data_IF_095368208374
#
_entry.id   IF_095368208374
#
_cell.length_a   1.000
_cell.length_b   1.000
_cell.length_c   1.000
_cell.angle_alpha   90.00
_cell.angle_beta   90.00
_cell.angle_gamma   90.00
#
_symmetry.space_group_name_H-M   'P 1'
#
loop_
_entity.id
_entity.type
_entity.pdbx_description
1 polymer ?
#
# COMPACT_ATOMS: atom_id res chain seq x y z
N UNK A 1 66.70 24.19 10.37
CA UNK A 1 66.59 23.36 9.20
C UNK A 1 66.10 22.00 9.43
N UNK A 2 65.05 21.68 7.99
CA UNK A 2 64.48 20.88 8.47
C UNK A 2 64.73 19.35 8.28
N UNK A 3 63.79 18.58 8.84
CA UNK A 3 63.53 16.72 9.29
C UNK A 3 61.95 16.56 8.59
N UNK A 4 62.08 16.30 7.44
CA UNK A 4 61.75 15.96 6.43
C UNK A 4 61.05 14.03 6.90
N UNK A 5 60.19 13.68 6.91
CA UNK A 5 59.65 12.42 7.32
C UNK A 5 58.51 11.96 7.87
N UNK A 6 56.78 12.36 7.99
CA UNK A 6 56.03 11.69 8.34
C UNK A 6 55.32 11.28 7.28
N UNK A 7 55.10 9.79 6.98
CA UNK A 7 54.34 9.04 5.91
C UNK A 7 52.74 9.07 6.46
N UNK A 8 51.60 9.72 5.62
CA UNK A 8 50.77 9.68 6.12
C UNK A 8 49.87 8.39 5.79
N UNK A 9 49.77 7.38 6.87
CA UNK A 9 49.26 6.26 7.02
C UNK A 9 47.53 6.56 6.17
N UNK A 10 47.40 6.00 4.92
CA UNK A 10 46.34 5.99 4.36
C UNK A 10 45.69 5.23 5.47
N UNK A 11 44.45 5.97 5.53
CA UNK A 11 43.54 5.00 6.69
C UNK A 11 42.51 4.58 5.46
N UNK A 12 42.51 2.91 4.76
CA UNK A 12 41.45 2.67 3.78
C UNK A 12 40.26 2.85 4.47
N UNK A 13 39.34 3.75 4.33
CA UNK A 13 37.92 3.61 4.90
C UNK A 13 37.37 2.53 3.75
N UNK A 14 36.98 1.33 4.33
CA UNK A 14 35.91 0.37 4.03
C UNK A 14 34.76 1.43 4.13
N UNK A 15 33.73 1.46 2.87
CA UNK A 15 32.88 2.21 2.60
C UNK A 15 31.45 1.22 3.83
N UNK A 16 31.35 1.52 4.72
CA UNK A 16 30.09 1.58 5.85
C UNK A 16 28.79 1.50 5.50
N UNK A 17 28.41 0.03 5.26
CA UNK A 17 26.89 0.08 4.21
C UNK A 17 25.84 0.86 4.95
N UNK A 18 25.33 1.46 4.17
CA UNK A 18 24.56 2.52 4.39
C UNK A 18 23.04 1.56 5.18
N UNK A 19 22.45 2.32 6.18
CA UNK A 19 21.27 1.71 6.24
C UNK A 19 20.26 2.27 5.49
N UNK A 20 19.65 1.03 4.85
CA UNK A 20 18.75 1.95 4.00
C UNK A 20 17.34 2.17 4.89
N UNK A 21 17.31 2.94 5.91
CA UNK A 21 16.42 3.36 6.47
C UNK A 21 16.17 4.98 6.04
N UNK A 22 15.31 5.26 4.92
CA UNK A 22 15.00 6.29 5.36
C UNK A 22 13.36 6.19 4.14
N UNK A 23 12.59 5.48 4.79
CA UNK A 23 10.91 5.75 4.69
C UNK A 23 11.11 7.53 5.34
N UNK A 24 9.89 7.83 4.16
CA UNK A 24 9.63 8.86 4.85
C UNK A 24 8.74 8.95 6.00
N UNK A 25 8.87 9.89 7.04
CA UNK A 25 7.88 10.19 8.04
C UNK A 25 6.29 10.28 7.19
N UNK A 26 5.05 9.58 8.27
CA UNK A 26 4.22 9.40 7.71
C UNK A 26 3.63 10.84 8.13
N UNK A 27 4.19 12.06 8.26
CA UNK A 27 3.80 13.36 8.28
C UNK A 27 3.47 13.81 7.01
N UNK A 28 3.73 13.69 5.50
CA UNK A 28 3.44 14.53 5.11
C UNK A 28 2.35 14.46 3.96
N UNK A 29 1.46 13.24 4.25
CA UNK A 29 -0.26 12.84 4.14
C UNK A 29 -1.38 13.31 4.85
N UNK A 30 -0.69 14.06 6.34
CA UNK A 30 -1.44 14.69 6.93
C UNK A 30 -1.90 15.69 6.37
N UNK A 31 -1.26 17.06 5.72
CA UNK A 31 -1.27 18.20 4.85
C UNK A 31 -1.99 18.29 3.78
N UNK A 32 -2.20 17.04 3.10
CA UNK A 32 -3.05 16.53 1.61
C UNK A 32 -4.50 16.99 2.34
N UNK A 33 -5.21 16.56 3.36
CA UNK A 33 -6.48 15.96 4.34
C UNK A 33 -7.01 17.77 4.79
N UNK A 34 -6.46 18.13 4.63
CA UNK A 34 -7.32 19.52 5.39
C UNK A 34 -8.32 20.40 4.19
N UNK A 35 -8.89 19.54 3.94
CA UNK A 35 -10.23 20.02 3.20
C UNK A 35 -11.35 20.26 4.31
N UNK A 36 -11.02 21.68 4.51
CA UNK A 36 -12.25 22.66 5.37
C UNK A 36 -13.47 22.40 3.97
N UNK A 37 -14.26 21.43 4.56
CA UNK A 37 -16.11 21.13 4.17
C UNK A 37 -16.31 21.88 5.16
N UNK A 38 -16.82 23.16 5.40
CA UNK A 38 -18.12 23.46 6.44
C UNK A 38 -18.77 22.06 6.37
N UNK A 39 -19.41 21.49 7.37
CA UNK A 39 -20.41 20.72 7.53
C UNK A 39 -22.20 21.53 7.28
N UNK A 40 -21.83 21.38 6.43
CA UNK A 40 -23.60 22.75 6.07
C UNK A 40 -24.43 21.39 6.93
N UNK A 41 -24.81 21.49 8.08
CA UNK A 41 -25.97 21.19 8.50
C UNK A 41 -27.31 22.02 7.90
N UNK A 42 -28.20 21.51 6.56
CA UNK A 42 -29.62 21.82 6.38
C UNK A 42 -29.89 22.11 7.26
N UNK A 43 -30.00 23.13 8.20
CA UNK A 43 -31.47 23.61 8.41
C UNK A 43 -32.32 23.97 7.55
N UNK A 44 -32.97 23.16 7.61
CA UNK A 44 -34.71 22.75 6.51
C UNK A 44 -35.20 24.35 7.43
N UNK A 45 -34.95 25.66 6.27
CA UNK A 45 -35.69 27.12 6.76
C UNK A 45 -36.70 26.72 5.77
N UNK A 46 -37.74 26.18 5.79
CA UNK A 46 -39.16 26.38 5.07
C UNK A 46 -39.80 27.72 4.92
N UNK A 47 -38.56 28.43 4.07
CA UNK A 47 -39.03 30.30 3.96
C UNK A 47 -38.32 30.25 2.44
N UNK A 48 -39.48 29.67 1.52
CA UNK A 48 -39.37 30.20 0.31
C UNK A 48 -39.89 31.20 0.36
N UNK A 49 -38.71 31.97 -0.41
CA UNK A 49 -39.68 33.44 -0.73
C UNK A 49 -39.83 33.37 -2.17
N UNK A 50 -41.09 34.04 -2.72
CA UNK A 50 -42.09 33.60 -4.06
C UNK A 50 -43.18 32.35 -3.89
N UNK A 51 -44.05 32.90 -3.41
CA UNK A 51 -45.46 32.80 -3.65
C UNK A 51 -46.24 33.79 -4.70
N UNK A 52 -46.56 33.57 -5.59
CA UNK A 52 -47.38 34.18 -6.57
C UNK A 52 -49.11 34.73 -5.48
N UNK A 53 -49.04 36.15 -5.58
CA UNK A 53 -50.19 36.20 -4.84
C UNK A 53 -51.95 35.64 -5.56
N UNK A 54 -52.71 35.20 -5.13
CA UNK A 54 -53.48 34.61 -5.81
C UNK A 54 -54.31 35.50 -5.65
N UNK A 55 -54.42 36.80 -5.95
CA UNK A 55 -55.28 37.78 -6.24
C UNK A 55 -55.92 38.70 -7.61
N UNK A 56 -55.60 38.10 -8.92
CA UNK A 56 -56.23 37.68 -9.97
C UNK A 56 -57.36 36.50 -10.26
N UNK A 57 -58.20 36.67 -10.23
CA UNK A 57 -58.73 35.34 -10.49
C UNK A 57 -59.17 36.35 -12.42
N UNK A 58 -58.57 35.01 -13.53
CA UNK A 58 -59.25 35.58 -14.59
C UNK A 58 -60.16 35.40 -14.88
N UNK A 59 -61.34 36.05 -15.27
CA UNK A 59 -62.84 35.68 -15.70
C UNK A 59 -62.91 35.16 -16.74
N UNK A 60 -62.72 34.16 -17.18
CA UNK A 60 -62.95 32.90 -18.17
C UNK A 60 -64.78 33.23 -18.71
N UNK A 61 -65.33 34.03 -18.65
CA UNK A 61 -66.81 34.33 -19.32
C UNK A 61 -66.78 33.16 -20.50
N UNK A 62 -67.45 32.07 -20.46
CA UNK A 62 -68.34 31.16 -21.55
C UNK A 62 -69.18 32.04 -22.10
N UNK A 63 -70.03 32.10 -22.81
CA UNK A 63 -71.26 32.85 -23.46
C UNK A 63 -72.12 31.63 -23.16
N UNK A 64 -73.13 31.84 -22.44
CA UNK A 64 -74.00 31.13 -22.91
C UNK A 64 -75.30 31.19 -23.05
N UNK A 65 -75.64 30.82 -24.54
CA UNK A 65 -76.49 31.63 -25.37
C UNK A 65 -78.20 30.52 -24.62
N UNK A 66 -79.54 31.92 -24.34
CA UNK A 66 -80.84 30.88 -24.07
C UNK A 66 -82.19 31.80 -24.94
N UNK A 67 -82.51 31.24 -25.35
CA UNK A 67 -83.39 31.75 -26.48
C UNK A 67 -84.35 32.02 -25.92
N UNK A 68 -85.68 33.86 -26.00
CA UNK A 68 -86.73 33.65 -25.78
C UNK A 68 -87.58 33.82 -27.09
N UNK A 69 -88.77 32.83 -27.45
CA UNK A 69 -89.62 33.22 -28.10
C UNK A 69 -90.60 33.69 -27.65
N UNK A 70 -91.27 34.94 -28.53
CA UNK A 70 -93.26 34.93 -28.81
C UNK A 70 -93.99 35.04 -27.61
N UNK A 71 -94.94 36.64 -27.81
CA UNK A 71 -96.03 36.87 -27.91
C UNK A 71 -95.99 38.09 -27.19
N UNK A 72 -96.25 39.48 -27.53
CA UNK A 72 -97.50 40.30 -27.86
C UNK A 72 -98.35 40.66 -27.00
N UNK A 73 -98.87 41.37 -26.44
CA UNK A 73 -99.07 42.96 -27.62
C UNK A 73 -99.98 43.88 -26.79
N UNK A 74 -100.26 45.16 -26.70
CA UNK A 74 -100.82 45.98 -26.66
C UNK A 74 -101.50 46.79 -24.88
N UNK A 75 -100.50 48.12 -24.51
CA UNK A 75 -100.65 49.60 -24.61
C UNK A 75 -102.09 49.88 -23.59
N UNK A 76 -101.71 50.63 -23.09
CA UNK A 76 -102.73 52.56 -22.84
C UNK A 76 -101.49 53.25 -21.58
N UNK A 77 -102.11 54.30 -21.52
CA UNK A 77 -100.82 55.30 -21.83
C UNK A 77 -100.60 56.32 -20.98
N UNK A 78 -99.07 56.73 -21.07
CA UNK A 78 -98.62 58.22 -21.05
C UNK A 78 -98.96 59.54 -20.28
N UNK A 79 -98.74 59.47 -18.92
CA UNK A 79 -98.87 61.11 -18.57
C UNK A 79 -97.39 61.76 -18.45
N UNK A 80 -96.69 62.47 -19.30
CA UNK A 80 -96.25 64.03 -19.30
C UNK A 80 -96.43 64.57 -18.58
N UNK A 81 -95.22 64.97 -17.15
CA UNK A 81 -94.00 65.66 -17.19
C UNK A 81 -93.91 65.88 -16.15
N UNK A 82 -92.53 66.40 -15.89
CA UNK A 82 -91.80 67.28 -16.46
C UNK A 82 -89.94 66.66 -16.81
N UNK A 83 -89.82 66.62 -17.93
CA UNK A 83 -88.10 66.67 -18.17
C UNK A 83 -87.57 67.78 -17.62
N UNK A 84 -86.95 67.07 -16.85
CA UNK A 84 -85.63 68.04 -16.64
C UNK A 84 -84.38 67.65 -17.01
N UNK A 85 -84.31 68.66 -18.17
CA UNK A 85 -82.95 68.32 -18.89
C UNK A 85 -82.32 69.40 -18.25
N UNK A 86 -81.08 68.84 -17.34
CA UNK A 86 -79.71 69.64 -17.22
C UNK A 86 -78.90 68.66 -16.66
N UNK A 87 -77.92 68.45 -17.42
CA UNK A 87 -76.54 68.03 -17.57
C UNK A 87 -75.74 68.97 -16.35
N UNK A 88 -75.92 68.05 -14.91
CA UNK A 88 -74.55 68.76 -14.12
C UNK A 88 -73.26 67.73 -14.33
N UNK A 89 -72.61 68.57 -14.68
CA UNK A 89 -71.15 67.79 -15.38
C UNK A 89 -70.41 67.26 -14.76
N UNK A 90 -69.85 66.27 -15.30
CA UNK A 90 -68.62 65.69 -14.68
C UNK A 90 -68.09 66.23 -13.68
N UNK A 91 -67.96 66.12 -11.94
CA UNK A 91 -67.26 66.48 -11.14
C UNK A 91 -66.21 65.78 -11.82
N UNK A 92 -65.03 66.07 -11.61
CA UNK A 92 -63.56 65.12 -11.84
C UNK A 92 -63.14 64.86 -10.84
N UNK A 93 -63.56 63.40 -10.31
CA UNK A 93 -63.59 62.38 -9.38
C UNK A 93 -62.12 62.76 -8.88
N UNK A 94 -61.15 63.17 -9.56
CA UNK A 94 -59.79 63.31 -9.20
C UNK A 94 -59.42 64.88 -9.27
N UNK A 95 -58.86 65.56 -8.23
CA UNK A 95 -58.35 66.41 -8.48
C UNK A 95 -56.76 66.68 -9.37
N UNK A 96 -56.23 67.62 -9.89
CA UNK A 96 -55.10 67.47 -10.40
C UNK A 96 -53.64 67.17 -9.19
N UNK A 97 -54.19 67.49 -8.05
CA UNK A 97 -53.28 67.10 -6.84
C UNK A 97 -53.13 65.69 -6.28
N UNK A 98 -54.56 65.41 -6.29
CA UNK A 98 -54.52 63.59 -6.80
C UNK A 98 -53.88 63.03 -7.57
N UNK A 99 -53.80 63.39 -9.07
CA UNK A 99 -53.22 63.07 -9.81
C UNK A 99 -51.92 63.02 -9.83
N UNK A 100 -51.07 64.10 -9.17
CA UNK A 100 -49.68 65.00 -8.95
C UNK A 100 -49.25 63.60 -7.87
N UNK A 101 -49.88 63.19 -6.72
CA UNK A 101 -49.76 62.63 -5.97
C UNK A 101 -49.47 61.27 -5.99
N UNK A 102 -50.88 60.63 -6.60
CA UNK A 102 -50.75 59.39 -7.36
C UNK A 102 -49.28 58.82 -8.17
N UNK A 103 -49.00 59.72 -9.07
CA UNK A 103 -48.26 59.33 -10.23
C UNK A 103 -46.75 59.80 -9.18
N UNK A 104 -47.07 60.27 -8.05
CA UNK A 104 -45.66 60.38 -6.94
C UNK A 104 -45.75 59.55 -6.75
N UNK A 105 -46.23 58.70 -6.40
CA UNK A 105 -46.49 57.29 -5.37
C UNK A 105 -45.65 56.45 -6.44
N UNK A 106 -46.37 56.23 -7.34
CA UNK A 106 -45.98 55.13 -8.75
C UNK A 106 -44.83 55.41 -9.09
N UNK A 107 -43.76 56.40 -9.45
CA UNK A 107 -42.75 56.76 -9.49
C UNK A 107 -41.55 56.33 -8.71
N UNK A 108 -41.96 56.65 -7.20
CA UNK A 108 -41.45 56.17 -6.17
C UNK A 108 -41.71 54.09 -5.88
N UNK A 109 -42.57 53.97 -6.26
CA UNK A 109 -42.91 52.54 -6.31
C UNK A 109 -41.61 51.71 -7.60
N UNK A 110 -42.06 52.23 -8.38
CA UNK A 110 -41.33 52.00 -9.84
C UNK A 110 -40.00 51.92 -9.51
N UNK A 111 -39.64 53.10 -8.71
CA UNK A 111 -37.70 53.41 -8.60
C UNK A 111 -37.44 52.26 -7.63
N UNK A 112 -38.10 51.95 -6.15
CA UNK A 112 -38.19 50.95 -5.31
C UNK A 112 -38.00 49.47 -6.21
N UNK A 113 -38.85 49.49 -6.82
CA UNK A 113 -38.87 48.19 -7.69
C UNK A 113 -37.73 47.66 -8.89
N UNK A 114 -37.32 48.97 -8.98
CA UNK A 114 -35.99 48.96 -10.36
C UNK A 114 -34.71 48.71 -9.14
N UNK A 115 -34.34 49.12 -7.88
CA UNK A 115 -33.55 49.35 -7.62
C UNK A 115 -33.58 47.53 -6.99
N UNK A 116 -34.64 46.79 -6.23
CA UNK A 116 -34.75 45.92 -5.29
C UNK A 116 -34.18 44.73 -6.87
N UNK A 117 -34.68 45.14 -8.02
CA UNK A 117 -34.67 44.09 -9.36
C UNK A 117 -32.74 44.13 -9.56
N UNK A 118 -32.32 45.89 -9.57
CA UNK A 118 -30.80 45.70 -10.05
C UNK A 118 -30.18 44.85 -8.78
N UNK A 119 -30.43 45.09 -7.21
CA UNK A 119 -29.99 44.52 -6.62
C UNK A 119 -30.36 43.08 -6.44
N UNK A 120 -31.23 42.56 -6.44
CA UNK A 120 -31.36 40.81 -6.85
C UNK A 120 -30.51 40.39 -8.20
N UNK A 121 -30.19 41.15 -9.15
CA UNK A 121 -29.34 41.19 -10.53
C UNK A 121 -28.23 40.54 -10.13
N UNK A 122 -27.19 41.87 -9.56
CA UNK A 122 -25.75 42.00 -8.90
C UNK A 122 -25.87 40.89 -7.52
N UNK A 123 -26.78 40.50 -6.89
CA UNK A 123 -26.20 39.33 -6.09
C UNK A 123 -26.18 37.76 -6.51
N UNK A 124 -27.05 37.29 -7.47
CA UNK A 124 -27.33 36.53 -8.15
C UNK A 124 -26.16 36.37 -9.18
N UNK A 125 -25.56 37.54 -9.87
CA UNK A 125 -24.60 37.42 -10.71
C UNK A 125 -22.93 37.02 -9.87
N UNK A 126 -22.74 37.76 -8.63
CA UNK A 126 -21.97 37.46 -7.78
C UNK A 126 -22.10 36.11 -6.93
N UNK A 127 -23.41 35.55 -7.07
CA UNK A 127 -23.12 34.23 -6.44
C UNK A 127 -23.01 33.31 -7.23
N UNK A 128 -23.52 33.08 -8.43
CA UNK A 128 -22.86 32.71 -10.06
C UNK A 128 -21.26 32.39 -9.72
N UNK A 129 -20.67 33.48 -9.85
CA UNK A 129 -19.34 33.93 -9.54
C UNK A 129 -18.74 33.49 -8.50
N UNK A 130 -19.13 33.46 -7.34
CA UNK A 130 -18.59 32.69 -6.43
C UNK A 130 -18.56 31.34 -6.39
N UNK A 131 -19.59 30.68 -6.51
CA UNK A 131 -20.08 29.75 -6.78
C UNK A 131 -19.06 28.79 -7.65
N UNK A 132 -18.92 29.22 -9.00
CA UNK A 132 -17.98 28.66 -10.29
C UNK A 132 -16.36 28.84 -9.55
N UNK A 133 -16.24 29.60 -8.92
CA UNK A 133 -15.02 29.84 -8.36
C UNK A 133 -14.44 28.81 -7.35
N UNK A 134 -15.28 28.78 -6.53
CA UNK A 134 -15.51 27.23 -5.22
C UNK A 134 -15.01 26.01 -6.22
N UNK A 135 -16.16 25.80 -7.11
CA UNK A 135 -15.83 25.12 -8.21
C UNK A 135 -14.91 24.47 -8.85
N UNK A 136 -14.24 25.45 -9.43
CA UNK A 136 -12.96 25.70 -10.22
C UNK A 136 -12.18 24.64 -9.17
N UNK A 137 -12.21 25.69 -7.71
CA UNK A 137 -11.05 25.62 -6.67
C UNK A 137 -11.27 24.15 -6.02
N UNK A 138 -11.88 23.55 -5.98
CA UNK A 138 -12.58 22.16 -5.53
C UNK A 138 -12.09 21.30 -6.30
N UNK A 139 -12.47 20.81 -7.65
CA UNK A 139 -12.12 20.32 -8.65
C UNK A 139 -10.27 20.06 -8.72
N UNK A 140 -9.63 21.07 -8.83
CA UNK A 140 -8.39 21.68 -9.20
C UNK A 140 -6.99 20.84 -7.71
N UNK A 141 -8.39 20.59 -6.78
CA UNK A 141 -7.59 20.32 -5.64
C UNK A 141 -8.03 18.68 -5.35
N UNK A 142 -8.83 18.00 -5.68
CA UNK A 142 -9.52 17.16 -5.85
C UNK A 142 -8.40 16.34 -7.03
N UNK A 143 -8.45 16.70 -8.10
CA UNK A 143 -7.29 16.02 -9.34
C UNK A 143 -6.10 15.97 -8.52
N UNK A 144 -5.48 17.19 -7.90
CA UNK A 144 -4.41 16.98 -7.61
C UNK A 144 -3.89 16.45 -6.40
N UNK A 145 -4.97 16.24 -5.44
CA UNK A 145 -4.80 15.12 -4.53
C UNK A 145 -5.15 13.70 -5.20
N UNK A 146 -5.96 13.41 -5.78
CA UNK A 146 -5.65 11.85 -6.27
C UNK A 146 -4.61 11.64 -7.26
N UNK A 147 -4.33 12.42 -7.91
CA UNK A 147 -3.11 12.65 -8.70
C UNK A 147 -1.67 12.18 -7.89
N UNK A 148 -1.52 13.00 -6.58
CA UNK A 148 -0.28 12.62 -5.67
C UNK A 148 -0.78 10.75 -5.27
N UNK A 149 -1.79 11.03 -4.80
CA UNK A 149 -2.04 9.74 -4.03
C UNK A 149 -1.69 8.12 -5.34
N UNK A 150 -2.21 8.58 -6.63
CA UNK A 150 -1.71 7.54 -8.21
C UNK A 150 -0.36 7.29 -8.06
N UNK A 151 0.43 8.53 -7.45
CA UNK A 151 2.41 8.23 -7.42
C UNK A 151 2.51 7.43 -6.61
N UNK A 152 2.07 8.13 -5.38
CA UNK A 152 2.22 7.00 -4.09
C UNK A 152 1.91 5.33 -4.33
N UNK A 153 0.60 4.86 -4.69
CA UNK A 153 0.53 3.58 -5.19
C UNK A 153 1.53 2.94 -6.13
N UNK A 154 1.75 4.02 -7.07
CA UNK A 154 2.52 3.47 -8.28
C UNK A 154 3.86 3.56 -7.66
N UNK A 155 4.32 3.99 -6.86
CA UNK A 155 5.67 3.49 -6.26
C UNK A 155 5.94 2.39 -5.33
N UNK A 156 5.11 2.38 -4.68
CA UNK A 156 4.36 1.25 -3.50
C UNK A 156 4.58 -0.11 -4.31
N UNK A 157 3.95 0.47 -5.26
CA UNK A 157 3.40 -0.83 -6.56
C UNK A 157 5.00 -1.27 -6.36
N UNK A 158 5.67 -0.63 -7.62
CA UNK A 158 7.38 -0.76 -7.75
C UNK A 158 8.07 -1.28 -6.84
N UNK A 159 7.59 -1.16 -5.89
CA UNK A 159 8.52 -1.41 -4.01
C UNK A 159 8.27 -3.29 -4.23
N UNK A 160 6.89 -3.38 -4.43
CA UNK A 160 6.00 -4.49 -4.24
C UNK A 160 6.72 -5.86 -5.31
N UNK A 161 6.85 -5.35 -6.17
CA UNK A 161 7.15 -5.99 -7.70
C UNK A 161 8.87 -6.22 -7.30
N UNK A 162 9.76 -5.16 -6.74
CA UNK A 162 11.13 -6.06 -6.64
C UNK A 162 11.39 -6.75 -5.85
N UNK A 163 10.26 -6.62 -4.25
CA UNK A 163 10.77 -7.65 -3.10
C UNK A 163 10.04 -9.04 -3.57
N UNK A 164 9.38 -8.92 -4.41
CA UNK A 164 8.68 -10.36 -5.39
C UNK A 164 9.60 -10.97 -6.10
N UNK A 165 10.26 -9.97 -6.78
CA UNK A 165 11.72 -10.74 -7.82
C UNK A 165 12.74 -11.08 -6.93
N UNK A 166 13.09 -10.75 -5.58
CA UNK A 166 13.97 -11.03 -4.60
C UNK A 166 13.42 -12.18 -3.88
N UNK A 167 12.26 -12.45 -3.72
CA UNK A 167 11.89 -14.03 -3.12
C UNK A 167 12.28 -14.83 -3.92
N UNK A 168 11.71 -14.72 -5.27
CA UNK A 168 11.67 -15.79 -6.49
C UNK A 168 12.93 -16.20 -6.48
N UNK A 169 13.95 -15.08 -6.29
CA UNK A 169 15.72 -15.62 -6.82
C UNK A 169 15.93 -16.31 -5.35
N UNK A 170 15.87 -15.76 -4.05
CA UNK A 170 15.93 -16.83 -2.78
C UNK A 170 15.33 -18.30 -2.24
N UNK A 171 14.15 -17.98 -3.41
CA UNK A 171 13.81 -19.77 -3.59
C UNK A 171 13.88 -20.83 -4.63
N UNK A 172 14.47 -20.37 -5.87
CA UNK A 172 15.03 -20.72 -6.73
C UNK A 172 16.67 -21.44 -5.71
N UNK A 173 17.36 -20.31 -5.25
CA UNK A 173 18.70 -20.66 -4.53
C UNK A 173 18.12 -21.87 -3.98
N UNK A 174 17.28 -21.82 -2.83
CA UNK A 174 16.94 -22.72 -1.90
C UNK A 174 16.71 -23.83 -2.83
N UNK A 175 16.01 -24.12 -3.47
CA UNK A 175 15.61 -24.97 -4.24
C UNK A 175 17.37 -25.59 -5.27
N UNK A 176 17.89 -24.87 -5.51
CA UNK A 176 19.39 -25.80 -6.14
C UNK A 176 20.19 -26.16 -5.14
N UNK A 177 20.51 -25.48 -4.44
CA UNK A 177 21.12 -26.06 -2.92
C UNK A 177 20.35 -27.31 -2.51
N UNK A 178 18.86 -27.26 -2.16
CA UNK A 178 18.46 -28.80 -2.07
C UNK A 178 19.09 -29.83 -3.17
N UNK A 179 18.84 -29.92 -4.45
CA UNK A 179 18.96 -30.73 -5.35
C UNK A 179 20.74 -30.87 -5.14
N UNK A 180 21.58 -30.22 -4.59
CA UNK A 180 22.95 -30.53 -4.55
C UNK A 180 23.05 -31.31 -3.59
N UNK A 181 22.26 -30.83 -2.23
CA UNK A 181 22.67 -31.67 -1.16
C UNK A 181 21.66 -33.59 -1.40
N UNK A 182 20.69 -33.56 -2.18
CA UNK A 182 20.40 -34.95 -3.15
C UNK A 182 21.27 -35.27 -4.04
N UNK A 183 21.90 -34.37 -4.44
CA UNK A 183 22.98 -35.29 -5.21
C UNK A 183 24.27 -35.89 -4.45
N UNK A 184 24.72 -35.52 -3.55
CA UNK A 184 25.51 -35.41 -2.47
C UNK A 184 25.06 -36.88 -1.11
N UNK A 185 23.70 -36.85 -1.46
CA UNK A 185 23.78 -37.63 -0.24
C UNK A 185 23.59 -39.23 -1.61
N UNK A 186 23.26 -39.54 -2.48
CA UNK A 186 23.39 -40.35 -3.56
C UNK A 186 24.79 -40.74 -3.46
N UNK A 187 25.50 -39.79 -3.55
CA UNK A 187 26.88 -39.85 -4.05
C UNK A 187 27.71 -40.75 -2.59
N UNK A 188 27.38 -40.23 -1.25
CA UNK A 188 27.72 -41.14 0.40
C UNK A 188 27.13 -42.18 0.64
N UNK A 189 26.82 -42.90 -0.21
CA UNK A 189 26.33 -44.37 0.34
C UNK A 189 27.16 -44.77 1.47
N UNK A 190 27.54 -43.79 2.64
CA UNK A 190 28.64 -44.37 3.33
C UNK A 190 27.39 -43.94 4.70
N UNK A 191 27.97 -43.83 5.75
CA UNK A 191 27.31 -43.86 7.60
C UNK A 191 26.10 -43.54 7.64
N UNK A 192 25.56 -44.01 8.35
CA UNK A 192 24.32 -43.83 8.81
C UNK A 192 24.03 -42.38 9.06
N UNK A 193 24.64 -41.83 10.19
CA UNK A 193 25.44 -40.66 10.26
C UNK A 193 24.72 -39.46 9.79
N UNK A 194 25.86 -39.90 9.02
CA UNK A 194 25.96 -38.70 7.46
C UNK A 194 24.49 -38.72 6.83
N UNK A 195 23.69 -39.72 5.89
CA UNK A 195 22.47 -39.96 5.90
C UNK A 195 21.19 -39.31 7.04
N UNK A 196 21.64 -39.48 7.65
CA UNK A 196 20.38 -38.82 8.82
C UNK A 196 20.58 -37.08 8.77
N UNK A 197 21.65 -36.50 9.13
CA UNK A 197 22.57 -35.22 8.95
C UNK A 197 21.57 -34.57 7.40
N UNK A 198 21.82 -35.00 6.34
CA UNK A 198 21.74 -34.84 5.22
C UNK A 198 19.71 -34.56 4.93
N UNK A 199 18.88 -35.82 5.42
CA UNK A 199 18.15 -35.31 5.22
C UNK A 199 17.38 -34.73 6.54
N UNK A 200 17.84 -34.30 7.14
CA UNK A 200 17.31 -33.44 8.36
C UNK A 200 17.56 -32.10 7.57
N UNK A 201 18.75 -31.59 6.89
CA UNK A 201 19.07 -30.95 6.05
C UNK A 201 18.06 -30.46 4.93
N UNK A 202 17.53 -31.70 3.96
CA UNK A 202 16.56 -31.60 3.26
C UNK A 202 15.29 -31.09 3.59
N UNK A 203 14.31 -31.84 4.66
CA UNK A 203 13.29 -31.75 5.14
C UNK A 203 13.29 -30.24 5.58
N UNK A 204 14.17 -29.64 6.15
CA UNK A 204 14.28 -28.08 6.46
C UNK A 204 14.46 -27.31 5.38
N UNK A 205 15.15 -27.31 4.36
CA UNK A 205 15.18 -26.37 3.11
C UNK A 205 13.63 -26.60 2.41
N UNK A 206 13.16 -27.54 2.37
CA UNK A 206 11.75 -27.94 2.14
C UNK A 206 10.87 -27.03 3.01
N UNK A 207 11.03 -27.02 4.35
CA UNK A 207 9.94 -26.18 5.25
C UNK A 207 10.48 -24.68 4.67
N UNK A 208 11.45 -24.48 4.47
CA UNK A 208 12.17 -22.77 3.77
C UNK A 208 11.22 -22.26 2.70
N UNK A 209 11.43 -23.64 1.34
CA UNK A 209 10.64 -23.29 0.43
C UNK A 209 9.04 -23.28 0.70
N UNK A 210 8.41 -23.82 1.21
CA UNK A 210 7.30 -23.69 1.99
C UNK A 210 6.66 -22.44 2.35
N UNK A 211 8.10 -21.70 3.25
CA UNK A 211 7.62 -20.57 3.62
C UNK A 211 7.77 -19.59 2.97
N UNK A 212 8.93 -19.60 1.91
CA UNK A 212 9.00 -18.62 1.55
C UNK A 212 7.75 -18.59 -0.10
N UNK A 213 7.22 -19.73 -0.37
CA UNK A 213 6.08 -19.56 -1.55
C UNK A 213 4.92 -19.11 -0.41
N UNK A 214 4.75 -19.27 0.57
CA UNK A 214 3.80 -18.60 1.14
C UNK A 214 4.07 -17.16 1.06
N UNK A 215 5.29 -16.43 2.17
CA UNK A 215 4.94 -15.36 1.56
C UNK A 215 5.29 -14.64 0.23
N UNK A 216 5.57 -15.27 -0.56
CA UNK A 216 5.06 -15.08 -2.20
C UNK A 216 3.90 -14.85 -2.44
N UNK A 217 3.30 -15.47 -1.92
CA UNK A 217 1.68 -15.46 -2.03
C UNK A 217 1.07 -14.18 -1.48
N UNK A 218 1.85 -13.94 0.08
CA UNK A 218 0.96 -12.88 0.51
C UNK A 218 0.91 -11.91 -0.19
N UNK A 219 2.96 -11.36 -0.68
CA UNK A 219 3.56 -10.17 -1.21
C UNK A 219 2.21 -9.88 -2.52
N UNK A 220 2.27 -10.87 -3.10
CA UNK A 220 1.18 -11.19 -4.53
C UNK A 220 -0.34 -10.41 -4.23
N UNK A 221 -0.62 -10.93 -2.91
CA UNK A 221 -1.90 -10.92 -2.55
C UNK A 221 -2.12 -9.22 -2.40
N UNK A 222 -1.08 -8.52 -1.86
CA UNK A 222 -1.27 -7.19 -1.29
C UNK A 222 -0.82 -6.49 -2.86
N UNK A 223 0.05 -6.91 -3.68
CA UNK A 223 0.40 -6.18 -5.00
C UNK A 223 -1.23 -6.17 -5.79
N UNK A 224 -2.25 -7.22 -5.49
CA UNK A 224 -3.21 -7.56 -6.56
C UNK A 224 -4.24 -6.14 -5.84
N UNK A 225 -4.02 -5.85 -4.60
CA UNK A 225 -4.73 -4.96 -3.74
C UNK A 225 -4.77 -3.54 -4.23
N UNK A 226 -3.59 -3.03 -4.15
CA UNK A 226 -3.04 -2.13 -4.71
C UNK A 226 -3.14 -2.18 -6.45
N UNK A 227 -2.86 -3.07 -7.25
CA UNK A 227 -3.42 -2.97 -8.89
C UNK A 227 -4.73 -2.35 -8.56
N UNK A 228 -5.24 -2.81 -7.98
CA UNK A 228 -7.00 -2.85 -7.83
C UNK A 228 -7.49 -0.93 -7.07
N UNK A 229 -6.53 -0.57 -6.39
CA UNK A 229 -6.67 0.22 -5.62
C UNK A 229 -6.49 1.19 -6.82
N UNK A 230 -5.20 1.20 -7.03
CA UNK A 230 -5.10 1.92 -8.95
C UNK A 230 -5.76 2.38 -9.69
N UNK A 231 -6.59 0.88 -9.97
CA UNK A 231 -7.20 1.21 -10.84
C UNK A 231 -8.93 2.17 -10.77
N UNK A 232 -9.16 2.18 -9.70
CA UNK A 232 -10.10 2.83 -9.07
C UNK A 232 -9.77 4.08 -9.30
N UNK A 233 -8.60 4.72 -8.61
CA UNK A 233 -7.93 5.85 -8.67
C UNK A 233 -8.07 6.17 -9.97
N UNK A 234 -7.69 5.91 -10.98
CA UNK A 234 -7.10 6.16 -12.49
C UNK A 234 -8.47 5.95 -12.84
N UNK A 235 -9.63 5.64 -12.76
CA UNK A 235 -11.14 5.34 -12.91
C UNK A 235 -11.54 7.33 -12.14
N UNK A 236 -11.60 7.32 -11.49
CA UNK A 236 -11.70 8.23 -10.54
C UNK A 236 -11.06 9.70 -11.41
N UNK A 237 -9.81 9.79 -11.48
CA UNK A 237 -9.53 10.98 -12.08
C UNK A 237 -9.58 10.85 -13.67
N UNK A 238 -10.09 9.58 -14.39
CA UNK A 238 -11.03 10.51 -15.79
C UNK A 238 -12.26 10.24 -15.40
N UNK A 239 -12.99 10.36 -14.63
CA UNK A 239 -13.85 11.16 -14.53
C UNK A 239 -14.58 12.31 -14.09
N UNK A 240 -13.15 12.64 -12.99
CA UNK A 240 -12.72 14.33 -12.85
C UNK A 240 -12.43 15.17 -14.32
N UNK A 241 -11.35 14.48 -14.59
CA UNK A 241 -10.98 15.23 -16.35
C UNK A 241 -11.81 15.38 -17.30
N UNK A 242 -13.09 14.10 -17.21
CA UNK A 242 -14.25 14.73 -18.06
C UNK A 242 -15.06 15.66 -17.16
N UNK A 243 -15.36 15.84 -16.56
CA UNK A 243 -15.87 16.84 -15.76
C UNK A 243 -15.65 17.88 -15.61
N UNK A 244 -14.11 18.41 -15.55
CA UNK A 244 -13.26 19.31 -15.58
C UNK A 244 -13.78 19.83 -16.97
N UNK A 245 -14.09 19.74 -18.38
CA UNK A 245 -13.90 19.74 -19.71
C UNK A 245 -15.87 19.79 -19.67
N UNK A 246 -16.57 19.58 -18.96
CA UNK A 246 -18.07 20.23 -19.25
C UNK A 246 -17.97 21.47 -19.00
N UNK A 247 -19.17 21.89 -20.32
CA UNK A 247 -19.92 23.41 -19.56
C UNK A 247 -21.29 23.47 -19.67
N UNK A 248 -21.69 24.22 -19.69
CA UNK A 248 -23.30 24.30 -19.47
C UNK A 248 -24.13 24.31 -21.16
N UNK A 249 -23.18 24.02 -22.25
CA UNK A 249 -23.47 23.60 -23.65
C UNK A 249 -23.40 22.33 -23.94
N UNK A 250 -23.07 21.78 -23.09
CA UNK A 250 -22.34 20.46 -23.35
C UNK A 250 -23.77 19.27 -23.81
N UNK A 251 -23.74 18.02 -24.13
CA UNK A 251 -24.74 17.48 -24.42
C UNK A 251 -25.13 16.23 -23.67
N UNK A 252 -26.51 16.22 -22.98
CA UNK A 252 -27.17 15.72 -21.84
C UNK A 252 -27.60 16.43 -20.64
N UNK A 253 -26.95 17.47 -20.89
CA UNK A 253 -27.62 18.51 -19.44
C UNK A 253 -29.32 18.83 -19.66
N UNK A 254 -29.77 17.71 -18.25
CA UNK A 254 -30.88 17.69 -18.03
C UNK A 254 -31.11 17.60 -16.35
N UNK A 255 -32.29 17.79 -15.69
CA UNK A 255 -32.88 17.44 -14.54
C UNK A 255 -32.80 16.49 -14.35
N UNK A 256 -32.05 15.59 -13.54
CA UNK A 256 -32.11 14.37 -12.87
C UNK A 256 -32.84 14.13 -11.79
N UNK A 257 -33.69 13.59 -12.10
CA UNK A 257 -34.36 12.95 -10.14
C UNK A 257 -33.67 12.43 -9.52
N UNK A 258 -33.78 12.91 -8.18
CA UNK A 258 -33.16 12.01 -6.80
C UNK A 258 -31.47 11.91 -6.71
N UNK A 259 -30.97 13.07 -7.64
CA UNK A 259 -29.36 13.61 -7.16
C UNK A 259 -29.41 14.29 -5.80
N UNK A 260 -30.62 14.72 -5.24
CA UNK A 260 -30.69 15.00 -3.84
C UNK A 260 -30.58 13.96 -2.87
N UNK A 261 -30.92 12.93 -3.42
CA UNK A 261 -31.03 11.69 -2.32
C UNK A 261 -29.56 11.19 -1.89
N UNK A 262 -29.26 11.64 -1.07
CA UNK A 262 -27.99 10.72 -0.23
C UNK A 262 -27.64 9.54 -0.49
N UNK A 263 -26.63 9.16 -1.65
CA UNK A 263 -26.32 7.45 -2.06
C UNK A 263 -25.58 7.09 -0.50
N UNK A 264 -26.19 5.76 0.17
CA UNK A 264 -25.21 5.13 1.21
C UNK A 264 -24.27 4.92 0.50
N UNK A 265 -23.52 4.88 -0.63
CA UNK A 265 -22.99 3.86 -1.13
C UNK A 265 -21.53 4.68 -1.97
N UNK A 266 -21.30 6.43 -1.26
CA UNK A 266 -20.39 6.90 -1.83
C UNK A 266 -19.44 7.05 -0.27
N UNK A 267 -18.30 6.66 -0.51
CA UNK A 267 -17.34 6.87 0.19
C UNK A 267 -16.85 7.97 0.81
N UNK A 268 -17.01 8.57 1.75
CA UNK A 268 -16.36 9.73 2.28
C UNK A 268 -14.60 10.19 2.13
N UNK A 269 -14.08 11.00 1.46
CA UNK A 269 -12.80 11.60 1.48
C UNK A 269 -12.13 10.54 1.96
N UNK A 270 -12.00 10.55 3.77
CA UNK A 270 -11.22 10.45 5.05
C UNK A 270 -11.46 8.82 4.91
N UNK A 271 -12.30 8.22 3.96
CA UNK A 271 -12.61 6.81 4.27
C UNK A 271 -11.89 5.99 2.91
N UNK A 272 -11.64 6.63 1.97
CA UNK A 272 -11.22 6.61 1.12
C UNK A 272 -9.50 7.00 1.18
N UNK A 273 -9.11 7.77 1.62
CA UNK A 273 -7.95 7.92 2.23
C UNK A 273 -7.49 6.60 2.66
N UNK A 274 -8.04 6.34 4.21
CA UNK A 274 -7.56 5.17 5.10
C UNK A 274 -7.80 4.14 4.17
N UNK A 275 -8.64 3.84 3.37
CA UNK A 275 -8.38 2.22 2.55
C UNK A 275 -7.51 2.45 2.03
N UNK A 276 -6.27 3.28 0.85
CA UNK A 276 -5.20 3.29 0.11
C UNK A 276 -3.92 3.36 1.22
N UNK A 277 -3.69 3.90 2.55
CA UNK A 277 -3.23 4.21 3.58
C UNK A 277 -3.24 2.53 4.29
N UNK A 278 -4.00 1.32 4.33
CA UNK A 278 -4.27 0.76 5.01
C UNK A 278 -3.78 -0.37 4.05
N UNK A 279 -3.83 -0.34 2.77
CA UNK A 279 -3.07 -0.72 1.55
C UNK A 279 -1.73 -1.02 1.49
N UNK A 280 -1.04 0.56 1.89
CA UNK A 280 0.01 0.93 1.55
C UNK A 280 1.10 0.15 3.05
N UNK A 281 0.13 0.42 3.94
CA UNK A 281 0.70 -0.32 5.43
C UNK A 281 0.60 -1.52 5.87
N UNK A 282 -0.02 -2.45 4.85
CA UNK A 282 -0.20 -3.91 4.11
C UNK A 282 0.85 -4.38 3.29
N UNK A 283 1.27 -3.42 2.40
CA UNK A 283 2.82 -3.85 1.74
C UNK A 283 3.68 -3.63 2.17
N UNK A 284 3.80 -2.19 2.78
CA UNK A 284 5.01 -2.15 3.81
C UNK A 284 5.54 -3.41 4.37
N UNK A 285 4.18 -3.85 5.48
CA UNK A 285 4.37 -5.09 6.71
C UNK A 285 4.69 -6.37 5.91
N UNK A 286 4.54 -6.61 4.58
CA UNK A 286 4.47 -7.97 3.83
C UNK A 286 6.05 -7.57 3.02
N UNK A 287 6.43 -6.56 2.53
CA UNK A 287 7.98 -6.27 2.16
C UNK A 287 8.82 -6.50 3.43
N UNK A 288 8.78 -5.83 4.44
CA UNK A 288 9.26 -5.98 6.26
C UNK A 288 10.08 -7.21 6.61
N UNK A 289 8.38 -8.07 6.42
CA UNK A 289 8.65 -10.13 6.35
C UNK A 289 9.11 -10.81 5.40
N UNK A 290 9.30 -10.07 3.97
CA UNK A 290 9.48 -10.88 3.32
C UNK A 290 11.25 -10.26 3.37
N UNK A 291 11.63 -9.13 3.54
CA UNK A 291 12.87 -8.68 3.23
C UNK A 291 14.01 -9.44 4.76
N UNK A 292 13.52 -9.64 5.79
CA UNK A 292 13.65 -10.76 6.71
C UNK A 292 13.77 -12.02 6.37
N UNK A 293 12.43 -12.74 5.56
CA UNK A 293 12.68 -14.27 5.37
C UNK A 293 13.95 -14.20 4.36
N UNK A 294 14.19 -13.23 3.43
CA UNK A 294 15.58 -13.45 2.69
C UNK A 294 16.62 -13.43 3.18
N UNK A 295 16.53 -12.64 4.22
CA UNK A 295 18.17 -12.08 5.19
C UNK A 295 18.06 -13.86 5.96
N UNK A 296 17.24 -14.72 6.62
CA UNK A 296 17.33 -15.68 7.27
C UNK A 296 17.60 -17.01 6.29
N UNK A 297 17.37 -16.53 4.96
CA UNK A 297 17.64 -17.78 4.20
C UNK A 297 18.69 -17.62 3.50
N UNK A 298 19.51 -16.37 3.17
CA UNK A 298 21.08 -16.03 2.54
C UNK A 298 21.85 -16.84 4.02
N UNK A 299 21.00 -16.43 5.21
CA UNK A 299 22.32 -17.21 6.23
C UNK A 299 22.22 -18.38 6.38
N UNK A 300 21.09 -19.75 6.16
CA UNK A 300 21.13 -20.45 5.96
C UNK A 300 22.07 -21.14 5.00
N UNK A 301 21.56 -20.69 4.11
CA UNK A 301 22.52 -21.45 2.86
C UNK A 301 24.03 -20.80 2.80
N UNK A 302 24.33 -19.81 3.48
CA UNK A 302 25.91 -19.78 3.36
C UNK A 302 26.41 -20.64 5.01
N UNK A 303 25.43 -20.69 6.13
CA UNK A 303 25.82 -21.88 7.13
C UNK A 303 25.93 -23.00 6.20
N UNK A 304 25.37 -23.71 5.56
CA UNK A 304 25.19 -25.58 4.81
C UNK A 304 26.24 -25.20 4.27
N UNK A 305 26.46 -24.45 3.30
CA UNK A 305 27.90 -24.42 2.22
C UNK A 305 28.83 -24.52 3.01
N UNK A 306 28.92 -23.74 4.22
CA UNK A 306 30.31 -24.17 4.98
C UNK A 306 30.30 -25.48 5.86
N UNK A 307 29.09 -25.81 6.06
CA UNK A 307 29.05 -27.25 6.77
C UNK A 307 29.86 -28.17 6.01
N UNK A 308 29.13 -28.03 4.72
CA UNK A 308 29.50 -29.19 3.58
C UNK A 308 31.37 -28.61 2.66
N UNK A 309 31.71 -28.04 3.00
CA UNK A 309 32.89 -27.75 2.54
C UNK A 309 34.04 -28.45 3.62
N UNK A 310 33.17 -27.86 5.50
CA UNK A 310 34.35 -28.62 6.40
C UNK A 310 33.90 -30.09 6.35
N UNK A 311 32.59 -30.86 6.26
CA UNK A 311 32.47 -32.12 6.11
C UNK A 311 33.71 -32.95 5.17
N UNK A 312 34.01 -31.99 3.88
CA UNK A 312 35.22 -32.60 2.23
C UNK A 312 36.23 -32.27 3.22
N UNK A 313 36.14 -31.56 3.59
CA UNK A 313 38.22 -31.22 4.97
C UNK A 313 37.88 -32.41 5.67
N UNK A 314 37.27 -32.65 6.25
CA UNK A 314 37.60 -33.59 7.09
C UNK A 314 37.62 -34.99 6.52
N UNK A 315 36.78 -35.26 5.71
CA UNK A 315 37.48 -36.52 5.01
C UNK A 315 38.54 -37.05 4.11
N UNK A 316 39.00 -35.56 3.57
CA UNK A 316 40.50 -35.43 3.31
C UNK A 316 41.51 -35.38 4.09
N UNK A 317 41.37 -34.55 5.32
CA UNK A 317 42.57 -35.22 6.45
C UNK A 317 42.49 -36.43 7.03
N UNK A 318 41.23 -36.99 7.35
CA UNK A 318 41.21 -38.80 7.59
C UNK A 318 41.91 -39.36 6.76
N UNK A 319 41.39 -39.39 5.34
CA UNK A 319 42.05 -39.78 4.30
C UNK A 319 43.74 -39.93 4.21
N UNK A 320 44.16 -38.74 4.32
CA UNK A 320 45.65 -38.40 4.28
C UNK A 320 46.59 -39.15 5.63
N UNK A 321 45.88 -39.01 6.82
CA UNK A 321 45.76 -39.75 7.56
C UNK A 321 45.99 -40.81 7.93
N UNK A 322 45.03 -41.76 6.77
CA UNK A 322 45.53 -43.17 6.88
C UNK A 322 46.34 -44.06 5.80
N UNK A 323 46.78 -42.67 5.10
CA UNK A 323 47.78 -42.89 3.78
C UNK A 323 49.07 -42.58 4.57
N UNK A 324 49.62 -41.46 5.20
CA UNK A 324 50.65 -41.35 6.12
C UNK A 324 51.23 -42.40 7.45
N UNK A 325 49.61 -43.08 7.66
CA UNK A 325 49.83 -44.23 8.90
C UNK A 325 49.88 -45.30 8.45
N UNK A 326 49.66 -45.95 7.16
CA UNK A 326 50.08 -46.47 6.23
C UNK A 326 51.84 -46.78 5.80
N UNK A 327 52.09 -45.34 5.55
CA UNK A 327 53.80 -45.17 5.22
C UNK A 327 54.62 -45.50 6.49
N UNK A 328 53.98 -44.72 7.52
CA UNK A 328 54.23 -44.88 9.10
C UNK A 328 54.82 -46.56 9.63
N UNK A 329 53.59 -47.62 8.82
CA UNK A 329 53.42 -48.54 9.68
C UNK A 329 54.98 -49.54 9.19
N UNK A 330 54.96 -48.80 7.54
CA UNK A 330 56.06 -49.28 6.67
C UNK A 330 57.80 -49.41 7.15
N UNK A 331 57.82 -47.65 7.55
CA UNK A 331 59.24 -47.37 7.77
C UNK A 331 59.50 -47.67 9.34
N UNK A 332 58.69 -48.39 10.44
CA UNK A 332 58.60 -48.90 11.70
C UNK A 332 59.01 -49.92 11.13
N UNK A 333 58.36 -51.02 10.45
CA UNK A 333 58.72 -52.24 10.09
C UNK A 333 60.19 -52.81 9.75
N UNK A 334 60.63 -51.73 8.43
CA UNK A 334 61.71 -51.77 8.34
C UNK A 334 63.30 -51.25 9.56
N UNK A 335 62.42 -50.34 9.98
CA UNK A 335 63.59 -50.08 11.61
C UNK A 335 63.11 -51.54 12.55
N UNK A 336 62.35 -51.80 12.70
CA UNK A 336 62.61 -52.95 13.86
C UNK A 336 63.61 -54.03 12.85
N UNK A 337 62.70 -54.72 12.05
CA UNK A 337 64.07 -55.31 10.92
C UNK A 337 65.38 -55.00 11.07
N UNK A 338 65.91 -53.97 10.85
CA UNK A 338 67.19 -53.37 11.07
C UNK A 338 67.27 -53.52 12.64
N UNK A 339 67.19 -53.46 13.81
CA UNK A 339 67.23 -53.11 14.92
C UNK A 339 67.48 -54.93 15.40
N UNK A 340 66.52 -55.91 14.62
CA UNK A 340 67.31 -57.00 15.15
C UNK A 340 68.17 -57.63 14.34
N UNK A 341 69.39 -57.42 13.80
CA UNK A 341 70.53 -57.85 12.84
C UNK A 341 71.47 -58.10 14.11
N UNK A 342 72.07 -60.11 13.77
CA UNK A 342 72.83 -60.34 14.78
C UNK A 342 74.57 -59.02 14.96
N UNK A 343 74.92 -59.48 15.97
CA UNK A 343 76.24 -59.04 16.35
C UNK A 343 76.90 -58.23 15.51
N UNK A 344 77.65 -57.68 14.74
CA UNK A 344 78.63 -56.95 14.09
C UNK A 344 77.95 -56.10 13.09
N UNK A 345 76.72 -56.60 12.50
CA UNK A 345 75.93 -56.13 11.47
C UNK A 345 74.67 -55.32 12.15
N UNK A 346 75.10 -54.49 13.62
CA UNK A 346 74.49 -53.71 14.36
C UNK A 346 75.00 -52.61 14.12
N UNK A 347 74.92 -51.36 12.76
CA UNK A 347 75.99 -50.39 13.22
C UNK A 347 74.98 -49.64 12.68
N UNK A 348 74.81 -48.54 13.65
CA UNK A 348 73.94 -47.34 13.14
C UNK A 348 74.48 -46.27 12.06
N UNK A 349 74.60 -47.37 10.76
CA UNK A 349 75.13 -46.47 9.39
C UNK A 349 74.27 -45.52 9.23
N UNK A 350 74.00 -44.81 7.78
CA UNK A 350 73.73 -43.94 7.32
C UNK A 350 72.38 -44.35 7.20
N UNK A 351 71.75 -45.56 6.67
CA UNK A 351 70.45 -45.92 6.59
C UNK A 351 69.65 -45.88 7.92
N UNK A 352 70.57 -46.33 8.98
CA UNK A 352 69.86 -46.71 10.18
C UNK A 352 69.33 -45.22 10.15
N UNK A 353 69.67 -44.06 10.72
CA UNK A 353 69.72 -42.68 10.74
C UNK A 353 68.50 -41.95 10.09
N UNK A 354 68.86 -42.17 8.57
CA UNK A 354 67.87 -41.97 8.14
C UNK A 354 66.18 -42.41 8.46
N UNK A 355 66.19 -43.86 8.35
CA UNK A 355 65.13 -44.17 8.83
C UNK A 355 64.56 -43.88 10.30
N UNK A 356 65.42 -43.65 10.95
CA UNK A 356 64.80 -42.79 12.47
C UNK A 356 64.46 -41.51 11.93
N UNK A 357 65.11 -40.97 10.89
CA UNK A 357 64.23 -39.67 10.95
C UNK A 357 62.85 -39.28 9.95
N UNK A 358 63.09 -40.66 9.00
CA UNK A 358 61.46 -40.64 8.55
C UNK A 358 60.52 -41.30 9.27
N UNK A 359 61.06 -42.40 10.01
CA UNK A 359 59.72 -42.39 11.25
C UNK A 359 59.64 -40.90 11.95
N UNK A 360 59.91 -40.76 12.56
CA UNK A 360 59.98 -39.29 13.03
C UNK A 360 59.07 -37.86 12.38
N UNK A 361 59.63 -38.03 11.12
CA UNK A 361 58.90 -36.99 10.24
C UNK A 361 57.78 -37.37 9.73
N UNK A 362 56.98 -38.35 9.81
CA UNK A 362 55.81 -39.03 9.13
C UNK A 362 55.28 -39.47 10.72
N UNK A 363 55.54 -39.01 11.61
CA UNK A 363 54.93 -39.42 13.15
C UNK A 363 54.31 -37.89 13.65
N UNK A 364 55.40 -36.78 13.38
CA UNK A 364 55.08 -35.62 13.25
C UNK A 364 53.78 -35.18 12.53
N UNK A 365 54.66 -35.61 11.07
CA UNK A 365 52.95 -35.24 10.03
C UNK A 365 51.71 -35.41 10.82
N UNK A 366 51.55 -36.88 10.77
CA UNK A 366 50.88 -37.66 11.37
C UNK A 366 49.96 -36.66 12.90
N UNK A 367 50.46 -36.47 13.93
CA UNK A 367 49.89 -35.56 14.78
C UNK A 367 49.84 -34.26 14.57
N UNK A 368 50.28 -33.77 13.28
CA UNK A 368 50.19 -32.34 13.07
C UNK A 368 48.40 -32.38 12.32
N UNK A 369 48.52 -33.44 11.52
CA UNK A 369 47.33 -34.03 10.81
C UNK A 369 45.94 -34.07 11.58
N UNK A 370 46.11 -34.69 12.49
CA UNK A 370 44.85 -34.93 13.98
C UNK A 370 44.98 -34.19 14.30
N UNK A 371 45.78 -32.58 14.68
CA UNK A 371 45.56 -31.50 15.51
C UNK A 371 44.56 -30.48 14.82
N UNK A 372 44.67 -30.81 13.02
CA UNK A 372 43.94 -29.82 12.40
C UNK A 372 42.49 -30.83 12.14
N UNK A 373 42.45 -32.21 12.55
CA UNK A 373 41.38 -33.30 12.47
C UNK A 373 40.20 -32.69 13.04
N UNK A 374 40.65 -32.43 14.71
CA UNK A 374 40.06 -31.81 16.17
C UNK A 374 39.93 -30.41 15.72
N UNK A 375 40.82 -29.58 14.99
CA UNK A 375 40.13 -28.28 14.91
C UNK A 375 38.60 -28.30 13.94
N UNK A 376 39.09 -29.31 12.62
CA UNK A 376 37.56 -28.98 12.04
C UNK A 376 36.67 -29.61 12.26
N UNK A 377 36.92 -30.44 13.05
CA UNK A 377 35.59 -31.46 13.82
C UNK A 377 34.98 -29.93 15.06
N UNK A 378 35.98 -29.32 16.00
CA UNK A 378 35.07 -28.51 16.78
C UNK A 378 34.40 -27.49 15.74
N UNK A 379 35.06 -27.10 14.52
CA UNK A 379 34.07 -25.98 13.71
C UNK A 379 32.60 -26.54 13.51
N UNK A 380 32.98 -27.49 12.42
CA UNK A 380 32.17 -28.45 12.07
C UNK A 380 30.80 -28.36 13.46
N UNK A 381 31.31 -28.81 14.55
CA UNK A 381 30.19 -28.69 16.01
C UNK A 381 29.74 -27.04 16.47
N UNK A 382 30.75 -26.38 16.45
CA UNK A 382 30.28 -24.86 16.38
C UNK A 382 29.01 -24.31 15.31
N UNK A 383 29.58 -24.62 13.87
CA UNK A 383 28.35 -24.33 13.17
C UNK A 383 27.10 -24.95 13.08
N UNK A 384 27.15 -26.12 13.18
CA UNK A 384 25.98 -27.45 13.71
C UNK A 384 25.11 -26.20 15.14
N UNK A 385 25.78 -25.89 15.75
CA UNK A 385 25.21 -25.30 17.04
C UNK A 385 24.84 -23.87 16.26
N UNK A 386 25.26 -23.13 15.63
CA UNK A 386 24.62 -22.01 15.24
C UNK A 386 23.73 -22.11 14.21
N UNK A 387 23.80 -23.34 13.44
CA UNK A 387 22.55 -23.67 12.79
C UNK A 387 21.24 -23.96 13.81
N UNK A 388 21.15 -24.90 14.69
CA UNK A 388 20.58 -25.10 15.33
C UNK A 388 19.35 -23.90 16.18
N UNK A 389 20.38 -23.05 16.61
CA UNK A 389 20.01 -22.02 17.01
C UNK A 389 19.10 -21.07 16.17
N UNK A 390 19.73 -20.96 14.97
CA UNK A 390 18.95 -20.14 13.76
C UNK A 390 17.41 -21.08 13.82
N UNK A 391 17.26 -22.18 13.97
CA UNK A 391 16.06 -23.03 13.59
C UNK A 391 15.06 -22.65 15.09
N UNK A 392 15.61 -22.46 15.96
CA UNK A 392 14.55 -22.22 17.16
C UNK A 392 14.60 -20.73 17.19
N UNK A 393 15.15 -19.56 16.80
CA UNK A 393 14.63 -18.56 16.26
C UNK A 393 13.45 -18.49 15.52
N UNK A 394 13.75 -19.23 14.17
CA UNK A 394 12.85 -19.43 12.83
C UNK A 394 11.67 -20.27 13.11
N UNK A 395 11.16 -21.00 14.20
CA UNK A 395 10.67 -21.78 14.62
C UNK A 395 9.38 -20.98 15.58
N UNK A 396 9.87 -19.98 16.19
CA UNK A 396 9.12 -18.97 17.39
C UNK A 396 8.76 -17.78 16.29
N UNK A 397 9.39 -17.41 15.19
CA UNK A 397 8.93 -16.40 14.11
C UNK A 397 7.85 -16.50 13.45
N UNK A 398 8.06 -18.05 12.60
CA UNK A 398 6.76 -18.98 12.29
C UNK A 398 5.50 -19.04 12.60
N UNK A 399 5.66 -19.14 14.09
CA UNK A 399 4.46 -19.44 14.60
C UNK A 399 3.81 -18.01 15.86
N UNK A 400 4.58 -17.16 15.38
CA UNK A 400 4.18 -15.92 15.67
C UNK A 400 3.81 -14.91 14.33
N UNK A 401 4.36 -15.07 13.19
CA UNK A 401 3.79 -15.08 11.64
C UNK A 401 1.98 -15.58 11.69
N UNK A 402 2.23 -17.01 12.25
CA UNK A 402 0.78 -18.04 12.18
C UNK A 402 -0.12 -17.56 13.31
N UNK A 403 0.31 -16.79 14.48
CA UNK A 403 -0.69 -15.91 15.56
C UNK A 403 -1.37 -14.85 15.03
N UNK A 404 -0.40 -14.07 14.08
CA UNK A 404 -0.80 -12.75 13.27
C UNK A 404 -1.94 -12.65 12.36
N UNK A 405 -1.34 -13.47 11.36
CA UNK A 405 -2.41 -13.89 10.43
C UNK A 405 -3.79 -14.45 10.54
N UNK A 406 -3.50 -15.83 11.23
CA UNK A 406 -4.86 -16.93 11.39
C UNK A 406 -5.27 -16.24 12.55
N UNK A 407 -4.98 -15.65 13.28
CA UNK A 407 -5.78 -15.69 14.63
C UNK A 407 -5.55 -14.66 15.11
N UNK A 408 -4.91 -13.73 14.56
CA UNK A 408 -5.43 -12.14 14.75
C UNK A 408 -5.99 -11.13 13.68
N UNK A 409 -5.38 -11.35 12.53
CA UNK A 409 -5.79 -10.66 10.98
C UNK A 409 -7.63 -11.69 11.46
N UNK A 410 -7.69 -12.29 11.15
CA UNK A 410 -8.99 -13.46 11.08
C UNK A 410 -10.00 -12.92 12.32
N UNK A 411 -9.32 -12.57 13.01
CA UNK A 411 -10.44 -11.94 14.13
C UNK A 411 -10.81 -10.30 13.97
N UNK A 412 -9.89 -9.86 12.89
CA UNK A 412 -9.81 -8.23 12.96
C UNK A 412 -10.86 -8.06 11.42
N UNK A 413 -10.74 -9.29 10.62
CA UNK A 413 -12.01 -9.54 9.55
C UNK A 413 -13.16 -9.34 10.50
N UNK A 414 -13.16 -10.34 11.03
CA UNK A 414 -14.82 -10.21 11.98
C UNK A 414 -15.34 -8.87 12.88
N UNK A 415 -13.89 -8.29 13.40
CA UNK A 415 -14.23 -7.09 13.81
C UNK A 415 -15.61 -6.38 13.37
N UNK A 416 -16.93 -5.68 13.99
CA UNK A 416 -17.67 -4.73 13.58
C UNK A 416 -16.51 -3.44 13.58
N UNK A 417 -16.84 -3.13 12.47
CA UNK A 417 -16.54 -1.65 11.94
C UNK A 417 -17.10 -0.49 12.42
N UNK A 418 -16.62 0.76 13.41
CA UNK A 418 -17.03 1.25 14.16
C UNK A 418 -18.25 2.33 13.50
N UNK A 419 -18.59 2.13 11.95
CA UNK A 419 -20.21 2.28 11.80
C UNK A 419 -21.38 1.43 12.26
N UNK A 420 -21.03 -0.13 12.05
CA UNK A 420 -21.63 -1.10 12.68
C UNK A 420 -22.11 -0.65 14.07
N UNK A 421 -21.64 0.17 14.89
CA UNK A 421 -21.86 0.33 16.44
C UNK A 421 -22.51 1.47 16.64
N UNK A 422 -22.70 2.49 16.02
CA UNK A 422 -23.51 3.32 15.93
C UNK A 422 -25.27 2.86 14.66
N UNK A 423 -25.61 2.46 15.80
CA UNK A 423 -27.38 1.86 15.38
C UNK A 423 -27.80 3.46 15.43
N UNK A 424 -28.85 3.13 14.15
CA UNK A 424 -29.69 4.24 14.02
C UNK A 424 -30.43 4.56 14.87
N UNK A 425 -29.97 6.30 15.01
CA UNK A 425 -30.65 7.35 15.49
C UNK A 425 -31.17 8.71 14.85
#
# INVERSE_FOLDING_TARGET
>A
MELVGSTLTATYAHPRPTPSNFLPAISTMASSYKNRFPHYSLTHSLSLPWRPSTYYKVAAITPTLAPFSKSSQGVTPSNMLPFVSNRTALFNRYSPDDWYRSNLTNYKDSEASRHNAEKMRVDTSRMIQDKDQQTRKTQTETTKNIGERVNDIVFWKTELNHEIDGMIGETNALTEMKKRLERGLVETEGPLQEVDVIHSCQERMRRHVDKAMAQLAADRSAQHEMEKDLSDKQSAHRIDDKCHHLRNTSDGIGYFRGVERFDATVSVPESWAKFTDDNILRSQSERAASSKLRDDIETLLVTLQEIFDTEMTIEAIQKAIREKGSSLKVAQTRLDERTRRPNVELCRDYAQLRLVNEVYEIDDTIQGLQQRLRDAEDVLQALLHTKANLEHELAVKANSLFIDQEKCMGMRKTFPNTLRLVGYT
#
